data_IF_786047822843
#
_entry.id   IF_786047822843
#
_cell.length_a   1.000
_cell.length_b   1.000
_cell.length_c   1.000
_cell.angle_alpha   90.00
_cell.angle_beta   90.00
_cell.angle_gamma   90.00
#
_symmetry.space_group_name_H-M   'P 1'
#
loop_
_entity.id
_entity.type
_entity.pdbx_description
1 polymer ?
#
# COMPACT_ATOMS: atom_id res chain seq x y z
N UNK A 1 2.39 -16.22 -12.94
CA UNK A 1 2.87 -15.95 -11.60
C UNK A 1 1.81 -16.64 -10.60
N UNK A 2 2.26 -17.22 -9.78
CA UNK A 2 0.88 -17.84 -8.63
C UNK A 2 1.35 -17.13 -7.60
N UNK A 3 -0.29 -16.79 -7.34
CA UNK A 3 -0.88 -15.69 -6.11
C UNK A 3 -0.58 -16.39 -4.60
N UNK A 4 0.78 -16.28 -3.63
CA UNK A 4 0.80 -16.52 -2.46
C UNK A 4 0.01 -16.26 -1.59
N UNK A 5 -1.26 -16.89 -1.01
CA UNK A 5 -1.62 -15.82 -0.01
C UNK A 5 -1.53 -16.88 1.44
N UNK A 6 -1.11 -16.17 2.66
CA UNK A 6 -0.56 -16.81 4.17
C UNK A 6 -1.74 -16.07 4.65
N UNK A 7 -2.32 -16.73 5.59
CA UNK A 7 -3.47 -16.70 6.83
C UNK A 7 -2.09 -16.18 8.46
N UNK A 8 -2.12 -15.08 8.58
CA UNK A 8 -1.44 -14.81 9.78
C UNK A 8 -1.66 -15.10 11.04
N UNK A 9 -3.14 -14.99 11.51
CA UNK A 9 -4.06 -15.48 12.41
C UNK A 9 -4.13 -16.88 13.18
N UNK A 10 -3.99 -17.60 11.84
CA UNK A 10 -4.02 -19.22 11.98
C UNK A 10 -5.56 -19.97 11.97
N UNK A 11 -6.21 -19.05 12.17
CA UNK A 11 -7.72 -18.93 12.37
C UNK A 11 -8.53 -18.86 10.95
N UNK A 12 -8.88 -19.49 9.99
CA UNK A 12 -9.21 -19.37 8.54
C UNK A 12 -10.46 -18.36 8.32
N UNK A 13 -10.87 -17.62 7.53
CA UNK A 13 -12.11 -16.95 7.33
C UNK A 13 -11.96 -18.37 5.64
N UNK A 14 -13.10 -19.27 6.16
CA UNK A 14 -13.24 -19.94 5.22
C UNK A 14 -13.73 -19.51 3.72
N UNK A 15 -13.58 -18.26 3.70
CA UNK A 15 -14.28 -17.80 2.25
C UNK A 15 -13.82 -17.10 1.06
N UNK A 16 -12.14 -16.55 1.50
CA UNK A 16 -11.82 -15.83 -0.09
C UNK A 16 -10.88 -16.85 -0.78
N UNK A 17 -11.09 -16.75 -1.95
CA UNK A 17 -10.61 -17.42 -3.04
C UNK A 17 -9.52 -16.82 -3.23
N UNK A 18 -8.52 -17.39 -2.74
CA UNK A 18 -6.88 -16.89 -3.23
C UNK A 18 -6.77 -16.64 -4.95
N UNK A 19 -7.40 -17.30 -5.58
CA UNK A 19 -7.57 -17.26 -7.53
C UNK A 19 -7.94 -15.74 -7.55
N UNK A 20 -8.90 -15.48 -7.10
CA UNK A 20 -10.32 -14.20 -7.49
C UNK A 20 -10.94 -15.22 -8.19
N UNK A 21 -11.75 -16.12 -8.70
CA UNK A 21 -12.30 -16.71 -9.60
C UNK A 21 -13.52 -16.26 -10.10
N UNK A 22 -14.19 -15.43 -9.20
CA UNK A 22 -15.42 -14.14 -9.24
C UNK A 22 -14.78 -13.40 -9.91
N UNK A 23 -13.78 -12.60 -10.17
CA UNK A 23 -13.56 -11.78 -11.31
C UNK A 23 -13.79 -12.01 -12.64
N UNK A 24 -14.27 -11.13 -13.11
CA UNK A 24 -14.40 -11.67 -15.33
C UNK A 24 -13.55 -12.14 -15.63
N UNK A 25 -13.68 -13.47 -15.96
CA UNK A 25 -13.00 -13.70 -17.11
C UNK A 25 -13.56 -13.64 -17.97
N UNK A 26 -12.91 -12.68 -18.87
CA UNK A 26 -13.50 -12.49 -20.35
C UNK A 26 -13.09 -12.77 -21.10
N UNK A 27 -13.92 -13.99 -21.95
CA UNK A 27 -13.44 -14.86 -23.14
C UNK A 27 -12.59 -14.47 -23.74
N UNK A 28 -11.55 -15.43 -24.40
CA UNK A 28 -10.09 -15.29 -24.76
C UNK A 28 -8.66 -15.33 -23.71
N UNK A 29 -7.76 -16.47 -23.83
CA UNK A 29 -7.20 -16.90 -22.89
C UNK A 29 -6.02 -16.20 -21.65
N UNK A 30 -6.06 -14.47 -22.36
CA UNK A 30 -4.52 -13.90 -21.97
C UNK A 30 -4.98 -12.63 -21.47
N UNK A 31 -6.15 -12.42 -20.43
CA UNK A 31 -5.56 -10.93 -19.97
C UNK A 31 -4.98 -11.18 -18.15
N UNK A 32 -4.01 -10.97 -18.14
CA UNK A 32 -3.25 -10.84 -17.02
C UNK A 32 -4.10 -9.55 -15.91
N UNK A 33 -4.56 -10.14 -15.06
CA UNK A 33 -5.06 -9.12 -14.21
C UNK A 33 -3.72 -8.79 -12.60
N UNK A 34 -3.19 -7.59 -12.73
CA UNK A 34 -2.14 -6.74 -12.01
C UNK A 34 -2.79 -6.60 -10.57
N UNK A 35 -2.68 -6.99 -9.44
CA UNK A 35 -3.02 -6.54 -7.76
C UNK A 35 -2.00 -5.04 -8.09
N UNK A 36 -2.70 -4.18 -7.84
CA UNK A 36 -2.20 -2.42 -7.48
C UNK A 36 -1.99 -2.23 -6.22
N UNK A 37 -2.83 -2.58 -5.40
CA UNK A 37 -3.30 -1.49 -3.99
C UNK A 37 -4.03 -2.77 -3.33
N UNK A 38 -4.65 -1.98 -2.17
CA UNK A 38 -5.73 -2.77 -1.36
C UNK A 38 -6.02 -1.73 -0.14
N UNK A 39 -6.73 -1.51 0.01
CA UNK A 39 -7.85 -0.24 1.32
C UNK A 39 -8.82 -0.80 1.49
N UNK A 40 -8.54 -0.73 3.18
CA UNK A 40 -9.83 -0.99 3.92
C UNK A 40 -11.11 -2.46 3.64
N UNK A 41 -10.27 -3.67 3.01
CA UNK A 41 -10.78 -4.69 2.59
C UNK A 41 -11.07 -4.64 1.02
N UNK A 42 -10.61 -3.50 0.30
CA UNK A 42 -11.06 -3.66 -1.17
C UNK A 42 -9.44 -4.03 -2.03
N UNK A 43 -9.47 -4.37 -3.08
CA UNK A 43 -8.37 -4.43 -3.88
C UNK A 43 -8.65 -3.96 -5.29
N UNK A 44 -7.58 -2.87 -5.55
CA UNK A 44 -7.30 -2.21 -7.21
C UNK A 44 -6.52 -3.19 -7.63
N UNK A 45 -7.05 -3.74 -9.00
CA UNK A 45 -6.56 -4.54 -9.91
C UNK A 45 -6.84 -3.58 -11.25
N UNK A 46 -5.92 -4.10 -12.32
CA UNK A 46 -5.40 -3.37 -13.09
C UNK A 46 -5.87 -4.85 -14.45
N UNK A 47 -6.43 -4.51 -15.26
CA UNK A 47 -6.74 -5.24 -16.33
C UNK A 47 -5.32 -5.20 -17.64
N UNK A 48 -4.65 -5.58 -17.45
CA UNK A 48 -3.73 -5.86 -18.93
C UNK A 48 -4.40 -6.39 -20.15
N UNK A 49 -4.48 -5.16 -20.77
CA UNK A 49 -4.59 -6.04 -22.43
C UNK A 49 -3.49 -6.15 -23.30
N UNK A 50 -2.98 -7.14 -23.78
CA UNK A 50 -2.36 -7.89 -24.26
C UNK A 50 -1.42 -6.83 -25.51
N UNK A 51 -2.94 -6.00 -25.97
CA UNK A 51 -2.04 -4.59 -26.58
C UNK A 51 -1.91 -3.94 -26.09
N UNK A 52 -0.69 -3.71 -25.98
CA UNK A 52 0.12 -2.67 -24.97
C UNK A 52 0.05 -1.26 -24.92
N UNK A 53 -0.84 -0.66 -25.88
CA UNK A 53 -1.68 0.77 -26.39
C UNK A 53 -3.00 0.74 -26.28
N UNK A 54 -4.03 0.18 -25.44
CA UNK A 54 -5.54 0.41 -25.07
C UNK A 54 -6.21 0.18 -23.92
N UNK A 55 -6.62 1.39 -23.65
CA UNK A 55 -7.57 1.73 -22.35
C UNK A 55 -7.23 0.48 -21.00
N UNK A 56 -6.20 0.75 -20.16
CA UNK A 56 -6.13 0.52 -18.78
C UNK A 56 -7.62 0.48 -18.18
N UNK A 57 -8.29 -0.64 -18.36
CA UNK A 57 -9.18 -0.94 -17.31
C UNK A 57 -8.99 -1.02 -15.70
N UNK A 58 -9.48 -0.92 -15.06
CA UNK A 58 -9.66 -1.21 -13.40
C UNK A 58 -10.62 -1.99 -13.12
N UNK A 59 -10.76 -2.75 -12.25
CA UNK A 59 -11.71 -3.88 -11.05
C UNK A 59 -11.06 -3.13 -9.75
N UNK A 60 -12.24 -2.71 -8.91
CA UNK A 60 -12.24 -2.58 -7.80
C UNK A 60 -13.05 -3.85 -7.01
N UNK A 61 -12.52 -4.55 -6.70
CA UNK A 61 -13.40 -5.75 -5.85
C UNK A 61 -13.20 -6.30 -4.28
N UNK A 62 -14.01 -7.06 -3.85
CA UNK A 62 -13.90 -7.70 -2.19
C UNK A 62 -13.97 -8.79 -2.15
N UNK A 63 -13.07 -9.32 -2.30
CA UNK A 63 -12.68 -10.94 -2.34
C UNK A 63 -13.48 -11.74 -0.71
N UNK A 64 -14.17 -10.68 0.18
CA UNK A 64 -14.73 -11.05 1.11
C UNK A 64 -16.14 -11.45 1.44
N UNK A 65 -16.68 -10.21 -0.14
CA UNK A 65 -18.07 -10.65 -1.36
C UNK A 65 -18.26 -11.25 -1.98
N UNK A 66 -16.72 -11.67 -2.42
CA UNK A 66 -17.25 -11.63 -4.39
C UNK A 66 -17.85 -10.55 -4.84
N UNK A 67 -17.50 -9.21 -4.83
CA UNK A 67 -18.63 -8.64 -5.40
C UNK A 67 -16.88 -7.43 -6.27
N UNK A 68 -17.45 -7.09 -7.06
CA UNK A 68 -16.71 -6.09 -7.85
C UNK A 68 -17.53 -5.29 -8.89
N UNK A 69 -16.67 -3.97 -9.52
CA UNK A 69 -16.84 -3.50 -10.19
C UNK A 69 -15.87 -2.38 -10.85
N UNK A 70 -16.09 -2.53 -12.63
CA UNK A 70 -15.62 -2.54 -13.48
C UNK A 70 -15.74 -0.46 -13.02
N UNK A 71 -14.17 -0.24 -13.39
CA UNK A 71 -13.59 0.80 -13.24
C UNK A 71 -12.88 1.63 -14.90
N UNK A 72 -13.58 2.18 -15.15
CA UNK A 72 -13.32 2.58 -17.07
C UNK A 72 -12.15 3.23 -17.28
N UNK A 73 -11.54 2.96 -17.91
CA UNK A 73 -10.14 3.73 -18.39
C UNK A 73 -10.64 5.32 -19.02
N UNK A 74 -9.62 5.83 -19.14
CA UNK A 74 -9.50 7.24 -19.83
C UNK A 74 -9.07 7.34 -21.13
N UNK A 75 -8.76 8.22 -21.73
CA UNK A 75 -8.05 8.36 -22.51
C UNK A 75 -6.37 8.56 -22.21
N UNK A 76 -6.44 8.95 -21.13
CA UNK A 76 -4.96 9.13 -20.52
C UNK A 76 -4.50 7.72 -20.09
N UNK A 77 -5.11 6.59 -20.17
CA UNK A 77 -4.47 5.83 -19.41
C UNK A 77 -3.20 5.35 -19.78
N UNK A 78 -2.92 5.36 -20.96
CA UNK A 78 -1.31 5.60 -21.26
C UNK A 78 -0.29 5.90 -20.95
N UNK A 79 -0.95 7.34 -20.47
CA UNK A 79 0.23 7.93 -19.36
C UNK A 79 0.15 7.14 -17.68
N UNK A 80 -0.58 6.48 -17.70
CA UNK A 80 -0.62 6.04 -16.08
C UNK A 80 0.44 4.87 -15.66
N UNK A 81 1.29 5.25 -14.85
CA UNK A 81 2.30 4.25 -13.88
C UNK A 81 1.83 3.29 -13.04
N UNK A 82 1.01 4.26 -12.11
CA UNK A 82 0.98 3.73 -10.88
C UNK A 82 -0.92 4.18 -10.62
N UNK A 83 -1.17 3.50 -9.48
CA UNK A 83 -2.93 3.79 -9.38
C UNK A 83 -3.03 3.50 -8.10
N UNK A 84 -3.86 3.99 -6.69
CA UNK A 84 -3.57 3.94 -5.42
C UNK A 84 -5.37 3.78 -5.64
N UNK A 85 -6.00 3.34 -4.13
CA UNK A 85 -6.90 3.11 -4.09
C UNK A 85 -7.08 3.94 -2.81
N UNK A 86 -8.41 5.01 -2.55
CA UNK A 86 -8.66 5.43 -1.20
C UNK A 86 -10.61 4.78 -0.77
N UNK A 87 -10.42 4.15 0.36
CA UNK A 87 -11.81 3.87 0.95
C UNK A 87 -11.46 3.90 2.61
N UNK A 88 -12.68 4.59 2.68
CA UNK A 88 -12.74 4.19 4.35
C UNK A 88 -14.51 4.23 4.59
N UNK A 89 -14.81 3.13 5.09
CA UNK A 89 -16.22 2.55 5.07
C UNK A 89 -16.66 3.63 6.59
N UNK A 90 -15.85 4.46 7.32
CA UNK A 90 -16.29 4.60 8.29
C UNK A 90 -16.66 6.23 7.88
N UNK A 91 -16.38 6.67 6.66
CA UNK A 91 -16.27 7.85 6.04
C UNK A 91 -17.37 7.96 5.27
N UNK A 92 -17.28 7.00 4.27
CA UNK A 92 -18.35 7.11 2.87
C UNK A 92 -18.09 5.69 2.42
N UNK A 93 -19.43 4.95 1.73
CA UNK A 93 -19.63 4.04 1.38
C UNK A 93 -18.83 3.59 -0.40
N UNK A 94 -18.51 5.06 -0.73
CA UNK A 94 -17.59 5.19 -2.19
C UNK A 94 -16.31 4.85 -1.93
N UNK A 95 -15.44 4.56 -3.01
CA UNK A 95 -14.11 4.10 -2.74
C UNK A 95 -14.09 5.33 -4.65
N UNK A 96 -12.09 5.34 -4.41
CA UNK A 96 -11.74 6.60 -5.02
C UNK A 96 -10.86 6.07 -5.57
N UNK A 97 -10.15 6.19 -6.73
CA UNK A 97 -8.98 5.62 -7.78
C UNK A 97 -8.35 6.98 -8.20
N UNK A 98 -7.08 6.77 -7.57
CA UNK A 98 -6.24 7.82 -7.74
C UNK A 98 -5.44 7.36 -8.73
N UNK A 99 -5.05 7.68 -10.11
CA UNK A 99 -4.33 7.87 -11.11
C UNK A 99 -3.00 8.37 -11.32
N UNK A 100 -1.39 7.95 -11.02
CA UNK A 100 -0.52 8.91 -11.20
C UNK A 100 0.08 8.82 -12.54
N UNK A 101 0.80 9.40 -12.92
CA UNK A 101 1.15 9.69 -14.38
C UNK A 101 2.96 9.60 -13.70
N UNK A 102 4.32 9.83 -14.82
CA UNK A 102 5.62 10.06 -14.72
C UNK A 102 5.41 11.48 -14.64
N UNK A 103 6.81 11.52 -13.40
CA UNK A 103 7.19 13.01 -13.08
C UNK A 103 8.56 13.06 -14.34
N UNK A 104 9.33 13.68 -14.57
CA UNK A 104 10.24 14.01 -14.94
C UNK A 104 11.47 12.93 -15.00
N UNK A 105 11.44 11.80 -14.07
CA UNK A 105 11.86 10.74 -14.20
C UNK A 105 10.99 9.77 -13.97
N UNK A 106 11.46 8.21 -14.05
CA UNK A 106 10.75 7.30 -14.11
C UNK A 106 10.80 6.45 -12.80
N UNK A 107 11.18 7.39 -12.53
CA UNK A 107 11.01 6.58 -10.55
C UNK A 107 9.96 7.29 -9.92
N UNK A 108 9.49 8.97 -10.15
CA UNK A 108 8.87 9.63 -9.49
C UNK A 108 7.74 9.75 -10.36
N UNK A 109 6.33 9.86 -9.84
CA UNK A 109 4.89 10.33 -10.46
C UNK A 109 4.31 11.34 -9.96
N UNK A 110 3.24 11.94 -9.91
CA UNK A 110 2.20 13.37 -9.88
C UNK A 110 0.92 12.37 -10.51
N UNK A 111 0.24 12.90 -9.44
CA UNK A 111 -1.19 13.14 -9.23
C UNK A 111 -2.16 13.31 -10.92
N UNK A 112 -2.73 12.71 -11.61
CA UNK A 112 -3.05 12.61 -13.00
C UNK A 112 -4.62 12.85 -12.64
N UNK A 113 -5.22 11.98 -12.01
CA UNK A 113 -7.07 12.09 -12.12
C UNK A 113 -7.56 11.30 -10.88
N UNK A 114 -8.39 11.45 -10.56
CA UNK A 114 -9.50 10.82 -9.49
C UNK A 114 -10.42 10.20 -10.05
N UNK A 115 -11.18 9.21 -10.19
CA UNK A 115 -12.25 8.55 -9.99
C UNK A 115 -13.33 8.44 -8.50
N UNK A 116 -14.05 9.04 -8.85
CA UNK A 116 -15.05 8.88 -7.60
C UNK A 116 -16.45 7.56 -8.03
N UNK A 117 -16.32 6.99 -7.36
CA UNK A 117 -17.50 5.74 -7.41
C UNK A 117 -18.90 6.56 -7.09
N UNK A 118 -18.76 7.36 -6.32
CA UNK A 118 -20.17 8.20 -6.23
C UNK A 118 -20.95 9.04 -7.29
N UNK A 119 -19.66 9.96 -8.14
CA UNK A 119 -20.19 10.08 -8.93
C UNK A 119 -20.01 9.13 -10.55
N UNK A 120 -19.21 7.95 -10.40
CA UNK A 120 -18.79 7.33 -11.33
C UNK A 120 -17.96 8.35 -12.74
N UNK A 121 -17.60 9.14 -12.37
CA UNK A 121 -16.47 10.48 -12.81
C UNK A 121 -15.09 10.57 -12.49
N UNK A 122 -14.12 10.38 -13.94
CA UNK A 122 -12.99 11.30 -13.61
C UNK A 122 -13.01 12.61 -13.54
N UNK A 123 -12.26 12.88 -12.76
CA UNK A 123 -11.61 14.01 -12.74
C UNK A 123 -10.55 14.55 -12.84
N UNK A 124 -9.82 14.90 -14.13
CA UNK A 124 -8.46 15.08 -14.43
C UNK A 124 -8.46 16.42 -14.44
N UNK A 125 -7.03 16.94 -13.77
CA UNK A 125 -6.69 18.42 -13.69
C UNK A 125 -5.55 18.71 -13.68
N UNK A 126 -5.32 19.26 -15.17
CA UNK A 126 -4.01 19.90 -15.39
C UNK A 126 -3.40 20.96 -14.41
N UNK A 127 -4.03 21.57 -13.44
CA UNK A 127 -3.60 22.75 -12.60
C UNK A 127 -3.32 22.09 -10.86
N UNK A 128 -3.23 20.64 -11.01
CA UNK A 128 -2.93 20.24 -9.80
C UNK A 128 -1.73 20.27 -9.62
N UNK A 129 -1.25 21.76 -8.77
CA UNK A 129 0.13 21.47 -8.37
C UNK A 129 0.73 20.52 -6.96
N UNK A 130 0.69 19.59 -7.11
CA UNK A 130 1.17 18.99 -5.81
C UNK A 130 2.80 19.21 -6.26
N UNK A 131 3.28 19.68 -4.55
CA UNK A 131 4.57 21.03 -5.21
C UNK A 131 5.62 19.62 -5.04
N UNK A 132 5.45 18.19 -5.03
CA UNK A 132 6.49 17.20 -4.65
C UNK A 132 6.04 16.22 -5.49
N UNK A 133 7.13 15.31 -6.17
CA UNK A 133 7.08 14.17 -7.09
C UNK A 133 7.05 12.88 -6.06
N UNK A 134 5.81 12.13 -6.20
CA UNK A 134 5.81 10.67 -5.22
C UNK A 134 6.74 9.50 -6.02
N UNK A 135 7.42 8.98 -5.03
CA UNK A 135 8.02 7.44 -5.26
C UNK A 135 6.94 6.82 -5.71
N UNK A 136 6.99 6.08 -6.52
CA UNK A 136 6.19 4.87 -7.69
C UNK A 136 5.98 3.77 -6.67
N UNK A 137 7.18 3.53 -6.08
CA UNK A 137 6.63 2.66 -5.25
C UNK A 137 6.81 3.09 -3.70
N UNK A 138 6.21 3.74 -3.10
CA UNK A 138 5.72 4.27 -1.63
C UNK A 138 4.50 3.45 -1.72
N UNK A 139 4.50 2.75 -0.61
CA UNK A 139 3.21 2.80 0.03
C UNK A 139 1.97 3.59 0.29
N UNK A 140 0.92 3.89 -0.03
CA UNK A 140 0.02 4.61 0.53
C UNK A 140 -1.25 4.06 1.15
N UNK A 141 -1.78 5.01 2.21
CA UNK A 141 -2.64 5.04 2.78
C UNK A 141 -3.48 5.37 2.79
N UNK A 142 -4.93 5.48 2.98
CA UNK A 142 -6.02 6.11 3.20
C UNK A 142 -6.64 6.43 4.33
N UNK A 143 -6.89 7.53 4.85
CA UNK A 143 -7.43 7.93 6.55
C UNK A 143 -8.56 9.22 6.50
N UNK A 144 -9.65 9.03 6.72
CA UNK A 144 -10.20 10.35 6.84
C UNK A 144 -10.58 11.14 5.67
N UNK A 145 -10.44 10.11 4.36
CA UNK A 145 -10.81 10.76 3.55
C UNK A 145 -9.86 11.35 2.76
N UNK A 146 -8.07 11.22 2.95
CA UNK A 146 -7.02 11.98 2.79
C UNK A 146 -6.18 10.66 2.47
N UNK A 147 -5.78 10.79 0.92
CA UNK A 147 -4.64 9.47 0.85
C UNK A 147 -3.20 10.42 0.83
N UNK A 148 -2.44 9.37 2.29
CA UNK A 148 -1.14 9.67 2.20
C UNK A 148 -0.28 8.56 1.85
N UNK A 149 0.47 9.92 1.25
CA UNK A 149 2.42 8.91 0.67
C UNK A 149 3.31 9.34 0.85
N UNK A 150 4.56 8.72 1.08
CA UNK A 150 5.93 8.92 1.19
C UNK A 150 6.64 9.55 -0.45
N UNK A 151 7.06 10.44 0.21
CA UNK A 151 8.62 11.40 -0.67
C UNK A 151 9.63 11.31 -0.03
N UNK A 152 10.52 11.15 -1.44
CA UNK A 152 12.45 10.98 -1.15
C UNK A 152 12.58 12.11 -0.27
N UNK A 153 12.10 13.28 -0.59
CA UNK A 153 12.41 14.75 -0.58
C UNK A 153 12.21 15.15 1.45
N UNK A 154 12.08 13.55 1.99
CA UNK A 154 11.69 13.93 3.43
C UNK A 154 10.18 14.33 3.78
N UNK A 155 9.01 14.27 3.11
CA UNK A 155 8.22 14.45 3.36
C UNK A 155 6.37 13.44 2.91
N UNK A 156 5.70 13.74 3.65
CA UNK A 156 4.57 13.24 3.54
C UNK A 156 3.98 14.30 2.61
N UNK A 157 3.02 13.47 1.75
CA UNK A 157 1.90 13.80 0.44
C UNK A 157 0.69 13.73 0.90
N UNK A 158 -0.32 14.76 1.65
CA UNK A 158 -1.63 14.51 1.73
C UNK A 158 -2.37 14.48 0.60
N UNK A 159 -2.69 14.03 -0.30
CA UNK A 159 -3.66 14.12 -1.09
C UNK A 159 -5.52 13.71 -0.65
N UNK A 160 -6.35 15.31 -1.28
CA UNK A 160 -7.57 15.57 -0.88
C UNK A 160 -8.76 14.98 -2.14
N UNK A 161 -9.22 14.27 -1.89
CA UNK A 161 -10.02 14.45 -3.01
C UNK A 161 -10.91 15.50 -3.88
N UNK A 162 -10.87 16.05 -3.73
CA UNK A 162 -11.04 17.29 -4.30
C UNK A 162 -10.04 18.12 -5.10
N UNK A 163 -8.70 17.80 -4.76
CA UNK A 163 -7.86 17.45 -5.66
C UNK A 163 -7.21 18.68 -5.64
N UNK A 164 -6.67 19.40 -3.54
CA UNK A 164 -5.73 19.67 -3.11
C UNK A 164 -4.90 18.85 -2.89
N UNK A 165 -3.20 19.22 -3.07
CA UNK A 165 -2.42 18.09 -2.22
C UNK A 165 -1.76 19.19 -0.92
N UNK A 166 -1.79 18.56 0.50
CA UNK A 166 -0.88 19.21 1.44
C UNK A 166 0.30 18.53 1.60
N UNK A 167 1.61 19.36 1.98
CA UNK A 167 2.70 18.71 2.32
C UNK A 167 2.70 18.35 3.73
N UNK A 168 3.34 17.66 4.55
CA UNK A 168 3.46 17.36 5.99
C UNK A 168 5.30 16.95 5.93
N UNK A 169 5.60 18.02 6.75
CA UNK A 169 7.31 17.76 7.20
C UNK A 169 7.37 16.44 7.64
N UNK A 170 8.52 15.69 7.83
CA UNK A 170 8.65 14.28 8.46
C UNK A 170 9.03 15.02 10.05
N UNK A 171 9.40 13.92 11.02
CA UNK A 171 9.76 14.26 11.84
C UNK A 171 11.09 14.60 12.31
N UNK A 172 11.77 14.23 11.72
CA UNK A 172 13.64 14.12 11.28
C UNK A 172 14.21 13.82 10.05
N UNK A 173 15.09 14.15 9.46
CA UNK A 173 15.69 14.13 8.24
C UNK A 173 17.14 12.58 8.87
N UNK A 174 17.05 11.42 8.32
CA UNK A 174 17.60 10.65 8.73
C UNK A 174 18.76 10.22 7.35
N UNK A 175 19.94 10.59 7.69
CA UNK A 175 21.01 10.17 6.51
C UNK A 175 21.21 9.02 5.69
N UNK A 176 20.68 8.07 6.48
CA UNK A 176 21.43 6.52 6.52
C UNK A 176 19.85 6.28 6.44
N UNK A 177 18.43 6.27 5.83
CA UNK A 177 17.32 6.00 5.63
C UNK A 177 17.44 4.85 4.56
N UNK A 178 16.44 3.62 4.63
CA UNK A 178 16.73 2.53 3.85
C UNK A 178 14.88 2.10 3.38
N UNK A 179 14.09 3.18 4.06
CA UNK A 179 12.78 2.95 3.96
C UNK A 179 11.92 3.66 4.58
N UNK A 180 10.80 4.25 3.87
CA UNK A 180 9.49 5.91 4.38
C UNK A 180 8.22 4.89 4.16
N UNK A 181 7.80 5.17 4.75
CA UNK A 181 6.47 4.51 4.88
C UNK A 181 5.53 5.53 5.61
N UNK A 182 3.71 5.33 5.11
CA UNK A 182 2.67 5.69 6.03
C UNK A 182 1.96 4.97 6.06
N UNK A 183 1.91 4.38 7.45
CA UNK A 183 0.54 3.29 8.04
C UNK A 183 -0.82 4.50 8.52
N UNK A 184 -1.52 3.07 8.75
CA UNK A 184 -2.81 3.80 9.84
C UNK A 184 -2.61 2.80 10.63
N UNK A 185 -2.49 2.76 11.76
CA UNK A 185 -2.21 2.00 13.10
C UNK A 185 -3.44 2.39 13.99
N UNK A 186 -4.68 1.85 14.72
CA UNK A 186 -5.09 1.86 16.24
C UNK A 186 -5.73 3.57 16.03
N UNK A 187 -6.47 3.41 14.72
CA UNK A 187 -6.88 5.25 14.10
C UNK A 187 -5.95 6.19 14.44
N UNK A 188 -4.69 6.38 14.09
CA UNK A 188 -3.89 7.13 14.17
C UNK A 188 -3.05 6.99 12.67
N UNK A 189 -2.39 7.95 12.25
CA UNK A 189 -1.66 8.13 11.03
C UNK A 189 -0.01 8.17 11.74
N UNK A 190 0.71 7.00 11.18
CA UNK A 190 1.86 6.77 11.53
C UNK A 190 3.28 6.86 10.27
N UNK A 191 3.95 7.56 10.54
CA UNK A 191 4.88 7.85 9.71
C UNK A 191 6.32 6.79 10.03
N UNK A 192 6.81 5.86 9.39
CA UNK A 192 7.92 4.61 9.66
C UNK A 192 8.84 4.83 8.82
N UNK A 193 10.45 5.22 9.97
CA UNK A 193 11.51 5.27 8.86
C UNK A 193 11.83 4.18 9.51
N UNK A 194 12.55 3.21 8.46
CA UNK A 194 13.73 2.20 8.18
C UNK A 194 14.87 2.42 8.34
N UNK A 195 15.97 3.00 9.36
CA UNK A 195 17.07 3.14 8.51
C UNK A 195 18.28 1.93 8.96
N UNK A 196 19.79 2.11 8.62
CA UNK A 196 20.74 0.56 8.61
C UNK A 196 20.74 0.20 10.42
N UNK A 197 20.16 1.22 11.25
CA UNK A 197 20.86 0.77 12.44
C UNK A 197 19.11 0.88 13.32
N UNK A 198 17.98 1.59 12.97
CA UNK A 198 16.69 1.28 13.56
C UNK A 198 15.66 1.13 12.79
N UNK A 199 14.33 0.57 13.74
CA UNK A 199 13.26 1.41 13.42
C UNK A 199 12.56 2.17 13.93
N UNK A 200 11.99 3.26 13.57
CA UNK A 200 11.37 4.42 14.26
C UNK A 200 9.94 4.66 13.94
N UNK A 201 8.87 4.36 14.39
CA UNK A 201 7.47 5.18 14.66
C UNK A 201 7.07 6.08 15.10
N UNK A 202 6.76 7.02 14.29
CA UNK A 202 6.01 8.60 14.72
C UNK A 202 4.49 8.40 14.07
N UNK A 203 3.46 8.76 15.23
CA UNK A 203 2.75 9.33 14.95
C UNK A 203 2.30 10.87 14.62
N UNK A 204 1.51 10.92 13.98
CA UNK A 204 0.53 12.81 13.47
C UNK A 204 0.04 12.77 14.79
N UNK A 205 0.43 13.99 15.41
CA UNK A 205 -0.98 14.76 16.32
C UNK A 205 -1.80 15.31 15.70
N UNK A 206 -3.27 14.99 16.26
CA UNK A 206 -4.39 15.63 15.71
C UNK A 206 -4.19 16.89 15.93
N UNK A 207 -3.28 17.24 16.31
CA UNK A 207 -4.05 18.88 16.85
C UNK A 207 -4.13 20.04 15.26
N UNK A 208 -5.06 20.83 15.62
CA UNK A 208 -5.60 21.59 14.36
C UNK A 208 -4.95 23.00 14.33
N UNK A 209 -3.46 23.05 14.54
CA UNK A 209 -3.03 24.14 14.65
C UNK A 209 -1.47 23.85 14.08
N UNK A 210 -0.46 22.56 14.34
CA UNK A 210 0.34 22.18 14.01
C UNK A 210 0.41 20.17 13.55
N UNK A 211 1.16 20.15 12.67
CA UNK A 211 1.49 18.95 12.12
C UNK A 211 2.45 17.85 12.76
N UNK A 212 2.50 18.13 14.01
CA UNK A 212 3.62 17.76 14.79
C UNK A 212 3.37 15.95 15.11
N UNK A 213 4.83 15.67 14.95
CA UNK A 213 4.75 13.87 14.94
C UNK A 213 5.53 13.81 16.66
N UNK A 214 5.03 12.77 16.87
CA UNK A 214 5.04 11.88 18.69
C UNK A 214 6.26 10.87 17.93
N UNK A 215 7.16 10.25 18.33
CA UNK A 215 8.41 9.26 18.59
C UNK A 215 7.05 8.37 19.47
N UNK A 216 6.32 6.97 18.77
CA UNK A 216 6.11 6.33 19.95
C UNK A 216 6.32 5.02 20.00
N UNK A 217 7.20 4.46 19.07
CA UNK A 217 8.49 3.08 18.85
C UNK A 217 9.80 3.51 18.36
N UNK A 218 10.68 3.38 19.31
CA UNK A 218 11.88 2.93 18.47
C UNK A 218 12.70 1.79 19.16
N UNK A 219 13.18 1.03 17.99
CA UNK A 219 14.27 -0.33 18.55
C UNK A 219 15.13 0.07 17.60
N UNK A 220 16.23 -0.50 17.67
CA UNK A 220 17.54 -0.77 17.20
C UNK A 220 17.29 -1.86 16.36
N UNK A 221 18.21 -1.83 15.20
CA UNK A 221 18.39 -3.48 14.78
C UNK A 221 18.59 -4.56 15.50
N UNK A 222 20.12 -4.00 16.65
CA UNK A 222 20.41 -4.95 17.17
C UNK A 222 19.49 -5.81 18.02
N UNK A 223 18.59 -4.92 18.54
CA UNK A 223 17.06 -5.30 19.18
C UNK A 223 16.17 -6.20 18.64
N UNK A 224 16.19 -5.88 17.33
CA UNK A 224 15.14 -6.61 16.48
C UNK A 224 15.63 -8.20 16.20
N UNK A 225 17.11 -7.97 15.87
CA UNK A 225 17.87 -8.91 15.18
C UNK A 225 18.68 -9.87 15.93
N UNK A 226 19.14 -9.08 16.67
CA UNK A 226 20.48 -9.41 17.71
C UNK A 226 21.76 -9.30 17.06
N UNK A 227 22.73 -9.80 17.31
CA UNK A 227 23.85 -9.68 17.09
C UNK A 227 24.39 -10.89 15.85
N UNK A 228 23.55 -11.91 15.68
CA UNK A 228 23.85 -12.86 14.82
C UNK A 228 22.22 -13.03 14.01
N UNK A 229 23.00 -12.72 13.16
CA UNK A 229 22.68 -13.11 11.36
C UNK A 229 23.01 -11.96 10.46
N UNK A 230 24.02 -12.02 9.54
CA UNK A 230 24.37 -11.21 8.57
C UNK A 230 23.72 -11.51 7.05
N UNK A 231 22.95 -12.92 7.09
CA UNK A 231 22.11 -13.29 6.14
C UNK A 231 21.14 -12.54 6.06
N UNK A 232 20.42 -11.57 7.24
CA UNK A 232 19.27 -10.66 7.12
C UNK A 232 19.96 -9.19 6.50
N UNK A 233 19.50 -9.25 5.12
CA UNK A 233 19.92 -7.86 4.16
C UNK A 233 19.43 -6.73 4.45
N UNK A 234 20.10 -5.37 4.23
CA UNK A 234 19.70 -4.50 4.82
C UNK A 234 17.98 -3.84 4.36
N UNK A 235 17.44 -4.92 3.29
CA UNK A 235 16.29 -4.34 3.11
C UNK A 235 15.39 -5.84 2.92
N UNK A 236 14.42 -4.97 4.55
CA UNK A 236 13.19 -5.71 4.69
C UNK A 236 11.52 -5.34 4.57
N UNK A 237 10.75 -5.26 3.77
CA UNK A 237 9.40 -5.10 3.97
C UNK A 237 9.03 -4.79 5.55
N UNK A 238 7.94 -3.72 5.37
CA UNK A 238 7.41 -3.92 6.84
C UNK A 238 5.73 -3.82 6.46
N UNK A 239 4.96 -4.51 7.44
CA UNK A 239 3.58 -3.84 7.28
C UNK A 239 2.93 -4.01 8.55
N UNK A 240 2.72 -2.67 8.71
CA UNK A 240 1.75 -2.46 10.34
C UNK A 240 0.29 -3.14 10.29
N UNK A 241 0.24 -3.81 11.52
CA UNK A 241 -1.11 -4.23 11.62
C UNK A 241 -1.68 -3.44 12.07
N UNK A 242 -3.48 -3.11 11.54
CA UNK A 242 -4.06 -1.91 11.72
C UNK A 242 -4.71 -1.75 12.98
N UNK A 243 -4.98 -2.59 13.60
CA UNK A 243 -5.64 -2.70 14.90
C UNK A 243 -4.58 -2.85 16.29
N UNK A 244 -3.90 -4.33 16.38
CA UNK A 244 -3.27 -4.49 17.16
C UNK A 244 -1.14 -3.83 17.09
N UNK A 245 -0.95 -3.57 18.25
CA UNK A 245 0.57 -3.14 18.47
C UNK A 245 1.54 -4.43 17.53
N UNK A 246 1.52 -4.51 16.73
CA UNK A 246 2.11 -5.69 15.92
C UNK A 246 2.98 -5.04 14.51
N UNK A 247 4.04 -5.15 14.42
CA UNK A 247 4.67 -5.36 12.92
C UNK A 247 5.29 -6.37 12.03
N UNK A 248 4.71 -6.87 10.96
CA UNK A 248 5.49 -7.95 10.25
C UNK A 248 6.95 -7.14 9.68
N UNK A 249 7.33 -8.27 9.72
CA UNK A 249 8.69 -8.13 8.84
C UNK A 249 9.18 -8.72 7.73
N UNK A 250 9.64 -8.54 6.20
CA UNK A 250 9.64 -9.03 5.56
C UNK A 250 10.86 -9.65 5.30
N UNK A 251 11.47 -10.88 5.30
CA UNK A 251 13.00 -10.90 5.14
C UNK A 251 12.84 -11.10 3.56
N UNK A 252 13.11 -11.02 2.14
CA UNK A 252 12.96 -11.23 1.12
C UNK A 252 14.64 -11.74 0.43
N UNK A 253 15.41 -13.13 0.69
CA UNK A 253 16.49 -13.14 0.35
C UNK A 253 16.44 -13.97 -1.03
N UNK A 254 17.18 -13.36 -2.08
CA UNK A 254 17.38 -13.74 -3.31
C UNK A 254 18.53 -14.88 -2.92
N UNK A 255 17.97 -16.12 -3.23
CA UNK A 255 18.53 -17.67 -3.55
C UNK A 255 19.50 -17.69 -4.82
N UNK A 256 19.20 -17.41 -6.13
CA UNK A 256 19.66 -17.25 -6.78
C UNK A 256 18.78 -16.15 -7.91
N UNK A 257 18.91 -15.92 -9.37
CA UNK A 257 18.70 -14.75 -10.56
C UNK A 257 16.72 -15.05 -10.72
N UNK A 258 16.44 -16.26 -9.89
CA UNK A 258 15.38 -16.58 -10.69
C UNK A 258 14.43 -17.23 -9.13
N UNK A 259 15.34 -17.32 -7.75
CA UNK A 259 14.59 -17.68 -6.63
C UNK A 259 14.70 -16.99 -5.80
N UNK A 260 13.92 -16.35 -5.05
CA UNK A 260 13.99 -16.10 -3.79
C UNK A 260 12.78 -16.72 -2.87
N UNK A 261 13.40 -16.20 -1.24
CA UNK A 261 12.63 -16.57 -0.43
C UNK A 261 12.20 -15.55 0.86
N UNK A 262 10.75 -15.89 1.25
CA UNK A 262 10.96 -14.63 1.78
C UNK A 262 9.85 -15.17 3.31
N UNK A 263 10.71 -14.83 4.36
CA UNK A 263 10.62 -15.02 6.23
C UNK A 263 9.80 -14.09 6.40
N UNK A 264 8.73 -14.55 7.06
CA UNK A 264 7.97 -13.74 8.05
C UNK A 264 7.94 -13.66 9.25
N UNK A 265 8.30 -12.62 9.90
CA UNK A 265 8.24 -12.22 11.51
C UNK A 265 7.45 -11.09 12.19
N UNK A 266 6.94 -11.56 13.35
CA UNK A 266 5.88 -10.53 14.10
C UNK A 266 6.35 -10.25 14.91
N UNK A 267 6.43 -8.84 14.85
CA UNK A 267 7.53 -8.01 16.43
C UNK A 267 6.13 -7.53 17.02
N UNK A 268 6.05 -8.00 18.32
CA UNK A 268 5.24 -7.11 19.35
C UNK A 268 5.81 -5.91 20.08
N UNK A 269 5.10 -4.95 19.81
CA UNK A 269 5.64 -3.83 20.06
C UNK A 269 5.48 -3.41 21.43
N UNK A 270 4.67 -4.11 22.17
CA UNK A 270 4.67 -4.11 24.00
C UNK A 270 5.85 -5.15 24.72
N UNK A 271 5.71 -6.24 24.33
CA UNK A 271 6.79 -6.93 24.64
C UNK A 271 7.82 -7.25 24.09
N UNK A 272 8.09 -6.46 23.45
CA UNK A 272 9.40 -6.59 22.18
C UNK A 272 10.26 -7.67 21.76
N UNK A 273 9.24 -8.49 21.46
CA UNK A 273 9.53 -9.91 20.95
C UNK A 273 9.26 -10.11 19.34
N UNK A 274 9.90 -10.73 19.24
CA UNK A 274 10.34 -10.95 18.06
C UNK A 274 9.87 -12.85 17.50
N UNK A 275 8.72 -12.76 16.64
CA UNK A 275 8.07 -14.19 16.65
C UNK A 275 8.52 -14.80 15.52
N UNK A 276 8.32 -15.87 15.07
CA UNK A 276 8.72 -16.57 13.65
C UNK A 276 7.13 -17.14 13.19
N UNK A 277 6.75 -16.19 12.34
CA UNK A 277 5.31 -16.82 11.76
C UNK A 277 5.23 -17.79 10.57
N UNK A 278 6.44 -17.36 9.70
CA UNK A 278 6.76 -18.47 8.63
C UNK A 278 7.21 -18.09 7.39
N UNK A 279 7.25 -18.93 6.48
CA UNK A 279 7.59 -18.35 4.87
C UNK A 279 6.26 -18.32 4.03
N UNK A 280 6.97 -17.02 3.01
CA UNK A 280 5.12 -16.96 2.05
C UNK A 280 6.54 -17.41 1.22
N UNK A 281 6.38 -18.65 0.36
CA UNK A 281 7.07 -19.52 -0.79
C UNK A 281 7.97 -18.96 -1.13
N UNK A 282 8.09 -19.39 -2.88
CA UNK A 282 9.43 -19.16 -3.39
C UNK A 282 8.52 -17.84 -4.35
N UNK A 283 9.80 -17.08 -4.43
CA UNK A 283 9.78 -16.17 -5.75
C UNK A 283 8.44 -14.91 -5.71
N UNK A 284 8.11 -14.91 -3.93
CA UNK A 284 7.06 -14.05 -3.69
C UNK A 284 7.87 -12.40 -3.92
N UNK A 285 7.34 -11.60 -4.19
CA UNK A 285 7.79 -10.26 -4.51
C UNK A 285 7.27 -9.33 -4.05
N UNK A 286 7.71 -8.26 -3.57
CA UNK A 286 7.61 -6.52 -3.21
C UNK A 286 6.71 -5.92 -4.03
N UNK A 287 5.79 -5.33 -4.01
CA UNK A 287 5.27 -4.88 -3.14
C UNK A 287 4.34 -5.72 -2.32
N UNK A 288 4.25 -6.17 -0.77
CA UNK A 288 3.02 -7.00 0.12
C UNK A 288 2.16 -6.13 0.50
N UNK A 289 0.66 -6.59 0.08
CA UNK A 289 -0.41 -5.73 0.53
C UNK A 289 -1.13 -6.61 1.89
N UNK A 290 -1.67 -5.73 2.72
CA UNK A 290 -1.77 -6.66 4.33
C UNK A 290 -3.27 -6.11 3.74
N UNK A 291 -4.16 -7.26 3.68
CA UNK A 291 -5.44 -7.14 3.75
C UNK A 291 -6.43 -7.62 4.67
N UNK A 292 -7.39 -6.67 5.11
CA UNK A 292 -8.45 -7.38 6.77
C UNK A 292 -9.66 -7.15 5.71
N UNK A 293 -10.22 -8.36 6.00
CA UNK A 293 -11.35 -9.13 4.97
C UNK A 293 -12.62 -7.74 5.55
N UNK A 294 -13.92 -7.48 4.08
CA UNK A 294 -14.51 -6.78 4.70
C UNK A 294 -15.77 -7.38 4.14
N UNK A 295 -16.79 -7.78 5.66
CA UNK A 295 -17.68 -8.81 4.98
C UNK A 295 -19.23 -7.93 4.94
N UNK A 296 -19.00 -6.72 4.44
CA UNK A 296 -20.03 -5.91 4.10
C UNK A 296 -20.69 -5.89 2.33
N UNK A 297 -21.72 -5.54 1.99
CA UNK A 297 -22.28 -6.44 1.08
C UNK A 297 -22.69 -5.16 0.10
N UNK A 298 -22.53 -3.61 0.92
CA UNK A 298 -23.16 -2.14 0.55
C UNK A 298 -22.23 -1.29 0.01
N UNK A 299 -21.05 -1.92 -0.53
CA UNK A 299 -19.96 -0.40 -0.73
C UNK A 299 -19.27 -0.63 -2.32
N UNK A 300 -19.82 -1.71 -3.01
CA UNK A 300 -19.11 -1.66 -4.36
C UNK A 300 -20.83 -1.19 -5.18
N UNK A 301 -20.72 0.22 -5.63
CA UNK A 301 -21.75 0.53 -6.12
C UNK A 301 -21.02 1.40 -7.34
#
# INVERSE_FOLDING_TARGET
MDRHYRSLTGKWCPGIDPYFSFLPKHRLCDIHIDMLDCCNGLFLCRRQNTDYWRTTDYVVCNPATEEWVAVPGTDRSSEVRVARLGFDPAVSSHFHVLEFAPADDDTHVRPLGIYSSQARVWTHRSDWECPIDIDRYSCSTFFRGVLYLSSYEDKVVAVEMEGNCRVIRIPTSHDSCVAREVYVSQGQLYFVISSESELSMWALEDSTSTENWTLKHNVSRLQLFGAGDPSYDLYYDVIIHPEYKVIFILFTRRISTCISFTKVMSYDMDSRELHSVGDLGYDCKSPYLSYVPLFSHSFIR
#
